data_IF_249229589322
#
_entry.id   IF_249229589322
#
_cell.length_a   1.000
_cell.length_b   1.000
_cell.length_c   1.000
_cell.angle_alpha   90.00
_cell.angle_beta   90.00
_cell.angle_gamma   90.00
#
_symmetry.space_group_name_H-M   'P 1'
#
loop_
_entity.id
_entity.type
_entity.pdbx_description
1 polymer ?
#
# COMPACT_ATOMS: atom_id res chain seq x y z
N UNK A 1 8.63 4.81 -8.15
CA UNK A 1 9.45 5.19 -7.07
C UNK A 1 9.05 4.58 -5.89
N UNK A 2 9.33 4.10 -4.40
CA UNK A 2 8.66 4.15 -3.05
C UNK A 2 8.52 5.20 -2.56
N UNK A 3 7.22 5.72 -2.04
CA UNK A 3 7.53 7.09 -1.25
C UNK A 3 6.97 6.68 -0.10
N UNK A 4 7.21 6.94 1.28
CA UNK A 4 6.82 6.97 2.52
C UNK A 4 6.71 8.55 3.10
N UNK A 5 6.29 8.69 4.41
CA UNK A 5 6.33 9.42 5.35
C UNK A 5 6.61 8.87 6.69
N UNK A 6 6.86 7.68 6.64
CA UNK A 6 7.07 6.68 7.70
C UNK A 6 6.08 6.86 9.34
N UNK A 7 5.02 6.92 8.83
CA UNK A 7 3.79 6.77 9.79
C UNK A 7 3.02 5.69 9.88
N UNK A 8 3.28 4.17 9.18
CA UNK A 8 2.69 3.14 10.00
C UNK A 8 3.72 2.22 9.30
N UNK A 9 4.57 2.11 9.70
CA UNK A 9 5.83 1.11 9.44
C UNK A 9 5.03 0.08 10.04
N UNK A 10 5.51 -1.53 9.20
CA UNK A 10 4.85 -2.36 10.27
C UNK A 10 5.74 -3.29 11.22
N UNK A 11 4.72 -2.95 12.29
CA UNK A 11 5.68 -3.76 13.85
C UNK A 11 6.55 -2.85 14.34
N UNK A 12 6.64 -1.37 14.06
CA UNK A 12 7.25 -0.28 14.25
C UNK A 12 6.49 0.99 14.61
N UNK A 13 5.23 1.40 14.09
CA UNK A 13 4.32 2.15 14.00
C UNK A 13 4.91 3.36 13.40
N UNK A 14 4.60 5.38 13.53
CA UNK A 14 4.84 5.96 13.15
C UNK A 14 6.36 6.41 14.11
N UNK A 15 7.53 5.74 13.20
CA UNK A 15 8.84 6.50 13.20
C UNK A 15 9.16 7.32 12.58
N UNK A 16 8.70 8.19 11.55
CA UNK A 16 9.24 8.86 10.88
C UNK A 16 9.73 9.04 9.75
N UNK A 17 10.24 9.82 8.58
CA UNK A 17 10.73 8.89 7.18
C UNK A 17 12.05 9.08 7.26
N UNK A 18 13.42 9.39 8.48
CA UNK A 18 14.78 9.12 8.43
C UNK A 18 14.81 7.69 8.96
N UNK A 19 14.04 7.31 10.03
CA UNK A 19 14.13 6.05 10.21
C UNK A 19 13.41 4.93 9.42
N UNK A 20 12.26 5.27 8.41
CA UNK A 20 11.89 4.33 7.83
C UNK A 20 12.86 4.09 6.59
N UNK A 21 13.97 4.57 6.58
CA UNK A 21 14.94 4.24 5.32
C UNK A 21 15.04 2.84 4.77
N UNK A 22 15.86 2.33 5.77
CA UNK A 22 16.14 0.94 5.88
C UNK A 22 15.00 -0.14 5.14
N UNK A 23 13.84 0.38 5.72
CA UNK A 23 12.32 -0.62 5.42
C UNK A 23 11.98 -0.18 4.09
N UNK A 24 12.39 1.10 3.30
CA UNK A 24 11.96 1.71 2.06
C UNK A 24 13.41 0.96 0.81
N UNK A 25 14.56 0.62 1.41
CA UNK A 25 15.43 0.04 0.74
C UNK A 25 15.20 -1.30 0.49
N UNK A 26 14.93 -1.89 1.35
CA UNK A 26 14.54 -3.13 1.62
C UNK A 26 13.36 -3.53 0.47
N UNK A 27 12.29 -2.61 0.77
CA UNK A 27 11.03 -2.79 -0.57
C UNK A 27 11.54 -2.29 -2.09
N UNK A 28 12.56 -1.55 -2.55
CA UNK A 28 12.92 -0.96 -3.55
C UNK A 28 14.45 -2.59 -4.11
N UNK A 29 14.65 -3.43 -3.08
CA UNK A 29 15.41 -4.56 -3.26
C UNK A 29 14.43 -5.41 -4.05
N UNK A 30 13.32 -5.68 -2.99
CA UNK A 30 12.43 -7.02 -3.57
C UNK A 30 11.12 -6.65 -5.40
N UNK A 31 11.55 -5.04 -4.96
CA UNK A 31 10.80 -4.86 -6.83
C UNK A 31 11.76 -5.26 -7.42
N UNK A 32 13.38 -5.14 -7.41
CA UNK A 32 14.41 -5.47 -8.13
C UNK A 32 14.51 -6.82 -8.28
N UNK A 33 14.39 -7.53 -7.06
CA UNK A 33 14.54 -9.02 -7.21
C UNK A 33 13.53 -9.80 -8.21
N UNK A 34 12.13 -9.37 -8.02
CA UNK A 34 11.38 -10.12 -8.06
C UNK A 34 10.73 -9.71 -9.58
N UNK A 35 10.69 -8.90 -9.57
CA UNK A 35 10.29 -7.51 -10.68
C UNK A 35 11.25 -7.54 -12.15
N UNK A 36 12.24 -7.07 -11.46
CA UNK A 36 13.20 -6.58 -12.25
C UNK A 36 12.91 -5.03 -12.47
N UNK A 37 12.61 -4.60 -11.44
CA UNK A 37 11.88 -2.67 -11.58
C UNK A 37 13.15 -2.26 -10.55
N UNK A 38 14.04 -0.77 -11.35
CA UNK A 38 14.79 -0.37 -10.94
C UNK A 38 13.95 0.49 -9.56
N UNK A 39 14.30 1.21 -8.74
CA UNK A 39 13.38 1.96 -7.94
C UNK A 39 14.40 2.81 -7.04
N UNK A 40 13.82 3.90 -6.85
CA UNK A 40 14.11 5.08 -5.46
C UNK A 40 13.56 5.36 -4.99
N UNK A 41 13.69 4.95 -3.38
CA UNK A 41 12.91 5.20 -2.51
C UNK A 41 13.41 6.80 -1.50
N UNK A 42 12.30 7.30 -1.27
CA UNK A 42 11.85 8.51 -1.14
C UNK A 42 11.54 9.20 0.02
N UNK A 43 11.99 9.43 1.52
CA UNK A 43 11.15 9.58 2.42
C UNK A 43 10.93 10.98 2.44
N UNK A 44 9.71 11.63 2.80
CA UNK A 44 8.86 12.47 2.64
C UNK A 44 9.00 12.85 4.33
N UNK A 45 9.45 13.96 4.77
CA UNK A 45 8.94 14.55 5.89
C UNK A 45 7.98 15.35 6.26
N UNK A 46 6.57 15.21 5.69
CA UNK A 46 5.59 16.15 5.80
C UNK A 46 3.97 15.15 5.65
N UNK A 47 3.73 14.94 7.04
CA UNK A 47 2.74 14.67 7.85
C UNK A 47 1.30 15.45 7.36
N UNK A 48 1.39 16.51 6.76
CA UNK A 48 0.36 17.17 6.44
C UNK A 48 0.11 16.74 4.77
N UNK A 49 -1.40 16.20 4.40
CA UNK A 49 -1.69 15.58 3.54
C UNK A 49 -1.38 16.26 2.09
N UNK A 50 -1.69 17.45 2.23
CA UNK A 50 -1.57 18.00 0.89
C UNK A 50 0.44 18.89 0.55
N UNK A 51 0.60 18.72 1.59
CA UNK A 51 2.24 19.24 1.36
C UNK A 51 2.96 17.42 0.94
N UNK A 52 2.37 16.66 1.55
CA UNK A 52 3.17 15.25 0.70
C UNK A 52 2.61 14.96 -0.16
N UNK A 53 1.21 14.85 -1.12
CA UNK A 53 0.83 15.44 -2.55
C UNK A 53 1.28 16.33 -3.39
N UNK A 54 1.49 17.38 -3.11
CA UNK A 54 2.31 18.36 -3.75
C UNK A 54 3.96 17.78 -4.15
N UNK A 55 4.48 17.32 -3.10
CA UNK A 55 5.45 17.12 -3.07
C UNK A 55 5.90 15.87 -4.07
N UNK A 56 4.60 14.85 -4.08
CA UNK A 56 4.94 13.41 -4.83
C UNK A 56 5.00 14.27 -6.11
N UNK A 57 3.61 14.80 -6.32
CA UNK A 57 3.72 15.32 -8.08
C UNK A 57 4.96 16.30 -8.69
N UNK A 58 5.95 16.84 -7.47
CA UNK A 58 6.58 17.99 -8.55
C UNK A 58 7.92 16.87 -8.39
N UNK A 59 8.22 15.71 -8.15
CA UNK A 59 8.95 14.43 -8.29
C UNK A 59 8.54 13.80 -9.22
N UNK A 60 7.01 13.47 -9.36
CA UNK A 60 6.37 12.35 -10.48
C UNK A 60 7.11 12.38 -11.60
N UNK A 61 7.50 13.22 -12.45
CA UNK A 61 8.02 13.29 -14.22
C UNK A 61 9.65 12.24 -13.93
N UNK A 62 9.91 11.91 -13.29
CA UNK A 62 11.31 11.46 -13.18
C UNK A 62 11.11 9.65 -12.86
N UNK A 63 9.68 9.67 -13.06
CA UNK A 63 9.34 8.00 -12.33
C UNK A 63 7.93 7.09 -13.58
N UNK A 64 8.15 6.45 -13.81
CA UNK A 64 7.16 5.41 -14.61
C UNK A 64 6.10 4.94 -13.66
N UNK A 65 6.28 4.86 -12.29
CA UNK A 65 5.01 4.50 -11.44
C UNK A 65 5.77 4.89 -9.68
N UNK A 66 4.67 4.92 -8.84
CA UNK A 66 4.96 5.12 -7.44
C UNK A 66 4.46 4.09 -6.89
N UNK A 67 4.58 3.81 -6.06
CA UNK A 67 4.21 2.69 -4.71
C UNK A 67 4.51 3.43 -3.55
N UNK A 68 2.96 4.10 -2.79
CA UNK A 68 3.34 4.55 -1.57
C UNK A 68 3.37 3.31 -0.54
N UNK A 69 4.35 3.53 0.67
CA UNK A 69 4.24 2.69 1.87
C UNK A 69 4.59 3.05 2.80
N UNK A 70 3.73 2.72 3.97
CA UNK A 70 3.68 2.55 5.36
C UNK A 70 3.20 4.29 5.45
N UNK A 71 2.04 4.41 4.86
CA UNK A 71 1.75 5.48 5.11
C UNK A 71 0.03 5.47 6.32
N UNK A 72 -0.27 6.16 7.42
CA UNK A 72 -1.10 5.69 8.02
C UNK A 72 -2.71 5.95 7.32
N UNK A 73 -3.51 5.07 7.89
CA UNK A 73 -4.89 5.70 7.47
C UNK A 73 -5.48 6.89 8.91
N UNK A 74 -6.26 7.57 8.26
CA UNK A 74 -7.06 7.25 7.06
C UNK A 74 -6.28 8.30 5.80
N UNK A 75 -5.37 8.96 6.12
CA UNK A 75 -4.50 10.03 5.30
C UNK A 75 -4.02 8.89 3.74
N UNK A 76 -3.17 7.82 3.96
CA UNK A 76 -3.40 7.00 3.15
C UNK A 76 -4.37 7.11 2.14
N UNK A 77 -5.63 6.82 2.06
CA UNK A 77 -6.68 7.06 1.23
C UNK A 77 -6.48 8.42 0.71
N UNK A 78 -6.88 8.75 1.05
CA UNK A 78 -6.87 10.57 0.55
C UNK A 78 -5.78 10.54 -0.72
N UNK A 79 -4.40 10.59 -0.22
CA UNK A 79 -3.37 10.75 -0.61
C UNK A 79 -3.59 9.79 -2.42
N UNK A 80 -3.70 8.21 -1.59
CA UNK A 80 -3.65 7.42 -2.82
C UNK A 80 -4.96 8.04 -4.12
N UNK A 81 -5.75 8.37 -3.54
CA UNK A 81 -6.52 8.59 -4.61
C UNK A 81 -6.49 9.43 -5.31
N UNK A 82 -5.96 11.07 -4.28
CA UNK A 82 -5.46 12.03 -5.13
C UNK A 82 -4.26 12.00 -6.22
N UNK A 83 -3.52 11.46 -5.74
CA UNK A 83 -2.50 10.85 -6.90
C UNK A 83 -2.56 10.30 -7.86
N UNK A 84 -3.86 9.54 -7.46
CA UNK A 84 -4.06 8.24 -9.10
C UNK A 84 -5.28 9.28 -10.01
N UNK A 85 -5.60 10.26 -9.35
CA UNK A 85 -6.86 10.93 -10.23
C UNK A 85 -5.64 12.33 -10.77
N UNK A 86 -4.98 12.80 -10.26
CA UNK A 86 -3.84 14.05 -10.92
C UNK A 86 -2.40 13.84 -11.25
N UNK A 87 -2.06 12.52 -11.75
CA UNK A 87 -1.29 11.74 -11.93
C UNK A 87 -1.56 10.90 -13.33
N UNK A 88 -0.68 10.87 -14.58
CA UNK A 88 -0.90 9.93 -15.72
C UNK A 88 0.17 8.59 -15.41
N UNK A 89 0.58 8.21 -14.34
CA UNK A 89 1.43 7.42 -13.88
C UNK A 89 0.92 6.36 -13.02
N UNK A 90 1.26 5.33 -13.17
CA UNK A 90 0.28 4.40 -12.13
C UNK A 90 1.04 4.79 -10.60
N UNK A 91 -0.05 4.75 -9.60
CA UNK A 91 -0.10 5.16 -8.16
C UNK A 91 -0.71 3.76 -7.45
N UNK A 92 0.25 3.28 -6.84
CA UNK A 92 -0.70 2.11 -5.38
C UNK A 92 -0.23 2.46 -4.20
N UNK A 93 -0.65 1.94 -3.22
CA UNK A 93 -0.38 2.06 -2.09
C UNK A 93 -0.80 0.62 -1.17
N UNK A 94 0.55 -0.44 -1.73
CA UNK A 94 0.78 -1.69 -1.16
C UNK A 94 0.07 -2.10 0.08
N UNK A 95 0.47 -1.24 1.34
CA UNK A 95 -0.29 -1.34 2.45
C UNK A 95 -2.03 -2.13 2.45
N UNK A 96 -2.76 -1.54 1.71
CA UNK A 96 -4.12 -0.97 0.79
C UNK A 96 -3.95 -2.38 -0.06
N UNK A 97 -3.22 -2.41 -1.28
CA UNK A 97 -3.68 -3.36 -2.74
C UNK A 97 -2.92 -4.86 -2.48
N UNK A 98 -1.12 -4.60 -2.46
CA UNK A 98 -0.58 -5.57 -2.14
C UNK A 98 -1.16 -6.68 -1.13
N UNK A 99 -1.64 -6.26 0.25
CA UNK A 99 -1.83 -7.01 1.54
C UNK A 99 -3.27 -7.60 0.76
N UNK A 100 -4.30 -6.67 0.00
CA UNK A 100 -5.82 -7.34 -0.25
C UNK A 100 -5.25 -8.33 -1.58
N UNK A 101 -4.67 -8.36 -1.91
CA UNK A 101 -4.26 -9.54 -3.03
C UNK A 101 -3.85 -10.39 -2.90
N UNK A 102 -2.74 -10.46 -1.47
CA UNK A 102 -2.49 -11.71 -1.76
C UNK A 102 -3.44 -12.83 0.07
N UNK A 103 -3.82 -11.55 0.56
CA UNK A 103 -5.39 -12.21 1.01
C UNK A 103 -6.35 -12.55 0.93
N UNK A 104 -6.61 -12.58 -0.70
CA UNK A 104 -7.91 -13.04 -1.11
C UNK A 104 -7.42 -14.04 -1.62
N UNK A 105 -6.10 -14.34 -2.18
CA UNK A 105 -5.41 -15.11 -3.56
C UNK A 105 -5.29 -16.50 -2.21
N UNK A 106 -5.56 -15.98 -0.73
CA UNK A 106 -4.80 -17.38 0.33
C UNK A 106 -6.61 -17.63 0.80
N UNK A 107 -7.29 -16.26 0.81
CA UNK A 107 -8.88 -16.72 1.12
C UNK A 107 -9.40 -17.75 0.36
N UNK A 108 -8.90 -17.75 -1.48
CA UNK A 108 -9.86 -18.47 -2.35
C UNK A 108 -9.10 -19.59 -1.79
N UNK A 109 -7.93 -20.12 -1.70
CA UNK A 109 -7.09 -21.37 -2.12
C UNK A 109 -7.84 -21.99 -0.48
N UNK A 110 -8.13 -21.31 0.40
CA UNK A 110 -8.71 -21.89 2.05
C UNK A 110 -9.89 -22.06 1.15
N UNK A 111 -10.81 -21.83 0.40
CA UNK A 111 -11.88 -21.69 -0.12
C UNK A 111 -12.92 -23.16 -0.64
N UNK A 112 -11.44 -23.38 -1.86
CA UNK A 112 -10.80 -24.49 -2.16
C UNK A 112 -10.74 -25.87 -1.74
N UNK A 113 -9.94 -25.50 -0.97
CA UNK A 113 -9.29 -26.71 -0.18
C UNK A 113 -10.37 -27.57 0.84
N UNK A 114 -11.37 -26.59 1.56
CA UNK A 114 -12.36 -26.54 2.58
C UNK A 114 -13.53 -27.32 1.53
N UNK A 115 -13.79 -26.90 0.46
CA UNK A 115 -14.95 -27.17 -0.22
C UNK A 115 -16.11 -26.39 0.36
N UNK A 116 -15.92 -24.92 0.83
CA UNK A 116 -16.55 -24.36 1.08
C UNK A 116 -17.45 -22.97 -0.01
N UNK A 117 -18.53 -22.70 -0.09
CA UNK A 117 -19.37 -21.83 -0.95
C UNK A 117 -18.93 -20.48 -0.54
N UNK A 118 -18.12 -19.71 -1.51
CA UNK A 118 -17.59 -18.61 -1.20
C UNK A 118 -19.08 -17.25 -0.29
N UNK A 119 -19.64 -17.44 -1.21
CA UNK A 119 -20.88 -16.49 -0.91
C UNK A 119 -22.17 -16.84 0.61
N UNK A 120 -21.00 -17.83 1.18
CA UNK A 120 -21.96 -18.59 2.13
C UNK A 120 -20.75 -18.46 3.83
N UNK A 121 -19.67 -17.99 2.86
CA UNK A 121 -18.56 -18.14 4.15
C UNK A 121 -18.81 -16.70 5.18
N UNK A 122 -18.76 -16.87 6.72
CA UNK A 122 -18.36 -15.62 7.55
C UNK A 122 -17.09 -15.10 7.72
N UNK A 123 -16.73 -14.05 7.80
CA UNK A 123 -15.87 -13.45 7.80
C UNK A 123 -15.74 -12.66 8.64
N UNK A 124 -14.94 -13.00 9.94
CA UNK A 124 -14.46 -11.57 11.38
C UNK A 124 -12.86 -11.21 10.67
N UNK A 125 -13.28 -9.30 10.82
CA UNK A 125 -12.35 -8.87 10.13
C UNK A 125 -12.30 -7.78 11.89
N UNK A 126 -10.63 -8.22 12.94
CA UNK A 126 -10.46 -7.54 13.89
C UNK A 126 -9.53 -6.60 13.58
N UNK A 127 -9.90 -5.26 13.52
CA UNK A 127 -9.20 -3.29 12.79
C UNK A 127 -9.77 -2.97 11.75
N UNK A 128 -9.41 -2.22 11.94
CA UNK A 128 -9.73 -0.86 10.68
C UNK A 128 -8.56 -0.13 10.15
N UNK A 129 -7.85 -0.85 9.84
CA UNK A 129 -6.42 0.10 9.40
C UNK A 129 -6.60 -0.05 7.92
N UNK A 130 -5.27 0.29 6.83
CA UNK A 130 -5.51 0.49 5.16
C UNK A 130 -5.93 -0.66 4.70
N UNK A 131 -5.16 -1.83 5.11
CA UNK A 131 -5.14 -2.97 4.84
C UNK A 131 -6.25 -3.96 5.15
N UNK A 132 -7.03 -3.77 6.33
CA UNK A 132 -8.27 -4.41 7.19
C UNK A 132 -9.19 -3.92 6.10
N UNK A 133 -9.52 -2.25 6.01
CA UNK A 133 -10.85 -1.84 4.93
C UNK A 133 -10.16 -2.03 3.47
N UNK A 134 -9.21 -2.27 3.06
CA UNK A 134 -8.71 -3.00 1.53
C UNK A 134 -8.67 -4.37 1.22
N UNK A 135 -8.68 -5.26 2.32
CA UNK A 135 -9.01 -6.47 2.29
C UNK A 135 -10.24 -7.09 2.60
N UNK A 136 -11.35 -5.96 3.05
CA UNK A 136 -12.16 -6.11 3.06
C UNK A 136 -13.34 -6.42 2.25
N UNK A 137 -13.11 -4.85 1.57
CA UNK A 137 -13.75 -4.13 -0.20
C UNK A 137 -13.09 -5.57 -0.93
N UNK A 138 -12.41 -5.94 -0.96
CA UNK A 138 -11.99 -7.15 -2.29
C UNK A 138 -12.77 -8.54 -1.88
N UNK A 139 -12.69 -9.11 -0.25
CA UNK A 139 -13.40 -10.05 -0.81
C UNK A 139 -14.64 -10.02 -0.94
N UNK A 140 -15.63 -8.98 -0.52
CA UNK A 140 -17.06 -8.48 -0.87
C UNK A 140 -17.11 -8.50 -2.34
N UNK A 141 -16.09 -8.39 -3.23
CA UNK A 141 -16.04 -8.61 -4.55
C UNK A 141 -16.11 -9.74 -5.13
N UNK A 142 -16.24 -11.09 -4.37
CA UNK A 142 -15.63 -11.88 -4.81
C UNK A 142 -16.50 -13.48 -4.51
N UNK A 143 -17.72 -12.51 -3.71
CA UNK A 143 -18.63 -13.39 -3.29
C UNK A 143 -19.35 -12.80 -1.94
#
# INVERSE_FOLDING_TARGET
AVITNGTAVLGLGDIGPEASKPVMEGKGLLFKIFADIDVFDIEVDATDVELFIQTVKAIAPTFGGINLEDIKAPEAFEIERRLKEELDIPVMHDDQHGTAIISAAALKNAIDITKKDIGKVQIVINGAGAAAISCTRLYLKLG
#
